data_IF_377226293187
#
_entry.id   IF_377226293187
#
_cell.length_a   1.000
_cell.length_b   1.000
_cell.length_c   1.000
_cell.angle_alpha   90.00
_cell.angle_beta   90.00
_cell.angle_gamma   90.00
#
_symmetry.space_group_name_H-M   'P 1'
#
loop_
_entity.id
_entity.type
_entity.pdbx_description
1 polymer ?
#
# COMPACT_ATOMS: atom_id res chain seq x y z
N UNK A 1 1.43 -15.44 20.23
CA UNK A 1 0.79 -16.74 19.99
C UNK A 1 0.67 -15.93 17.97
N UNK A 2 2.03 -17.24 17.69
CA UNK A 2 2.06 -17.43 16.00
C UNK A 2 0.50 -18.61 16.01
N UNK A 3 0.28 -17.83 14.94
CA UNK A 3 -0.70 -18.45 14.33
C UNK A 3 -0.79 -19.57 13.35
N UNK A 4 -1.32 -20.79 13.20
CA UNK A 4 -1.03 -21.88 12.48
C UNK A 4 -0.50 -21.28 11.27
N UNK A 5 0.29 -21.92 10.52
CA UNK A 5 1.03 -22.05 9.33
C UNK A 5 -0.18 -22.39 8.20
N UNK A 6 -0.64 -21.11 7.51
CA UNK A 6 -1.66 -21.08 6.43
C UNK A 6 -1.10 -21.51 5.34
N UNK A 7 -1.08 -23.06 4.92
CA UNK A 7 -1.07 -22.90 3.79
C UNK A 7 -1.75 -22.22 2.15
N UNK A 8 -0.52 -21.80 1.33
CA UNK A 8 -1.05 -20.74 0.25
C UNK A 8 -1.79 -21.69 -0.54
N UNK A 9 -3.02 -21.52 -1.23
CA UNK A 9 -3.19 -22.24 -2.36
C UNK A 9 -2.43 -22.57 -3.63
N UNK A 10 -2.71 -23.28 -4.42
CA UNK A 10 -1.73 -23.25 -5.83
C UNK A 10 -2.45 -22.45 -6.54
N UNK A 11 -1.70 -21.83 -7.73
CA UNK A 11 -1.90 -20.28 -8.59
C UNK A 11 -2.84 -21.63 -9.60
N UNK A 12 -3.47 -21.32 -10.25
CA UNK A 12 -4.04 -21.30 -11.61
C UNK A 12 -3.33 -21.44 -12.98
N UNK A 13 -3.36 -22.15 -13.70
CA UNK A 13 -2.27 -22.47 -14.62
C UNK A 13 -2.21 -21.16 -15.12
N UNK A 14 -3.16 -20.55 -15.88
CA UNK A 14 -3.07 -19.04 -16.41
C UNK A 14 -2.03 -18.10 -15.75
N UNK A 15 -2.62 -17.95 -14.44
CA UNK A 15 -1.44 -17.19 -13.52
C UNK A 15 0.04 -17.52 -13.28
N UNK A 16 -0.26 -18.53 -13.32
CA UNK A 16 1.23 -19.11 -13.24
C UNK A 16 2.05 -18.85 -14.64
N UNK A 17 1.45 -19.08 -15.74
CA UNK A 17 1.91 -18.83 -17.33
C UNK A 17 1.87 -17.00 -17.42
N UNK A 18 1.68 -16.47 -17.24
CA UNK A 18 1.02 -15.00 -16.95
C UNK A 18 2.12 -14.40 -16.02
N UNK A 19 2.35 -14.53 -14.83
CA UNK A 19 2.81 -13.67 -13.77
C UNK A 19 3.93 -14.40 -13.61
N UNK A 20 5.68 -14.11 -14.12
CA UNK A 20 6.72 -14.56 -13.17
C UNK A 20 6.93 -14.88 -11.50
N UNK A 21 6.15 -13.68 -11.26
CA UNK A 21 6.37 -13.45 -9.73
C UNK A 21 5.78 -14.53 -8.85
N UNK A 22 4.02 -15.06 -9.50
CA UNK A 22 3.57 -16.91 -9.03
C UNK A 22 4.81 -17.71 -8.55
N UNK A 23 5.46 -17.95 -9.89
CA UNK A 23 6.56 -19.07 -9.70
C UNK A 23 7.65 -19.00 -8.92
N UNK A 24 7.69 -18.22 -8.56
CA UNK A 24 8.55 -18.20 -7.13
C UNK A 24 8.37 -18.69 -5.79
N UNK A 25 9.34 -19.88 -6.00
CA UNK A 25 9.39 -20.70 -4.27
C UNK A 25 9.44 -19.79 -3.40
N UNK A 26 8.93 -20.04 -2.13
CA UNK A 26 9.63 -19.20 -0.83
C UNK A 26 11.37 -19.60 -0.45
N UNK A 27 12.01 -20.47 -1.43
CA UNK A 27 13.76 -20.64 -1.86
C UNK A 27 14.01 -19.70 -2.86
N UNK A 28 13.39 -19.07 -3.85
CA UNK A 28 13.55 -18.61 -4.85
C UNK A 28 13.72 -16.93 -4.09
N UNK A 29 12.69 -16.26 -3.18
CA UNK A 29 12.30 -15.54 -2.61
C UNK A 29 13.58 -15.21 -1.70
N UNK A 30 13.87 -16.53 -0.63
CA UNK A 30 14.80 -15.90 0.24
C UNK A 30 16.15 -15.90 -0.41
N UNK A 31 16.64 -16.88 -1.47
CA UNK A 31 18.02 -16.43 -2.53
C UNK A 31 17.98 -15.01 -2.95
N UNK A 32 16.91 -14.66 -3.50
CA UNK A 32 16.67 -13.01 -3.86
C UNK A 32 17.18 -12.11 -2.84
N UNK A 33 16.20 -12.26 -1.23
CA UNK A 33 16.69 -11.50 -0.14
C UNK A 33 18.29 -11.52 0.00
N UNK A 34 19.00 -12.33 0.27
CA UNK A 34 20.08 -13.00 0.13
C UNK A 34 20.62 -12.24 -0.81
N UNK A 35 21.06 -12.40 -1.80
CA UNK A 35 21.61 -11.75 -3.09
C UNK A 35 21.29 -9.60 -2.96
N UNK A 36 20.06 -9.17 -2.27
CA UNK A 36 19.87 -7.75 -2.28
C UNK A 36 20.76 -7.74 -1.04
N UNK A 37 20.91 -8.45 -0.13
CA UNK A 37 21.74 -8.32 1.11
C UNK A 37 23.35 -7.93 0.92
N UNK A 38 23.60 -8.63 -0.47
CA UNK A 38 25.03 -8.81 -0.48
C UNK A 38 25.95 -10.20 -0.08
N UNK A 39 25.20 -11.18 0.59
CA UNK A 39 25.05 -12.28 1.07
C UNK A 39 25.26 -13.66 0.30
N UNK A 40 25.88 -14.62 0.01
CA UNK A 40 26.10 -15.60 -0.31
C UNK A 40 25.21 -16.81 -1.00
N UNK A 41 24.21 -16.46 -2.07
CA UNK A 41 23.21 -17.51 -2.17
C UNK A 41 23.22 -18.70 -1.42
N UNK A 42 24.22 -19.10 -1.52
CA UNK A 42 24.09 -20.60 -0.16
C UNK A 42 25.14 -20.52 0.62
N UNK A 43 24.30 -20.32 2.44
CA UNK A 43 25.26 -19.99 3.07
C UNK A 43 24.09 -20.48 4.67
N UNK A 44 24.57 -21.18 5.96
CA UNK A 44 24.12 -21.28 6.50
C UNK A 44 22.74 -20.53 7.10
N UNK A 45 21.60 -21.42 7.21
CA UNK A 45 20.45 -20.88 7.33
C UNK A 45 20.27 -19.47 8.51
N UNK A 46 19.78 -18.28 7.71
CA UNK A 46 19.48 -17.57 8.66
C UNK A 46 18.62 -17.97 9.79
N UNK A 47 19.49 -18.08 11.13
CA UNK A 47 18.57 -18.23 11.97
C UNK A 47 17.68 -18.49 12.57
N UNK A 48 16.79 -19.46 13.08
CA UNK A 48 15.37 -19.43 13.37
C UNK A 48 14.66 -18.34 14.09
N UNK A 49 15.86 -17.30 14.00
CA UNK A 49 14.55 -16.08 14.72
C UNK A 49 13.87 -15.57 13.72
N UNK A 50 12.38 -15.05 14.30
CA UNK A 50 11.43 -13.78 13.72
C UNK A 50 12.23 -13.01 13.19
N UNK A 51 12.43 -12.73 11.66
CA UNK A 51 12.59 -11.24 11.18
C UNK A 51 11.36 -10.13 11.31
N UNK A 52 11.73 -8.98 11.79
CA UNK A 52 10.70 -7.61 11.49
C UNK A 52 11.10 -6.94 10.11
N UNK A 53 10.13 -7.37 9.12
CA UNK A 53 10.11 -6.66 7.60
C UNK A 53 9.13 -5.40 7.69
N UNK A 54 9.52 -4.59 7.15
CA UNK A 54 8.84 -3.52 7.08
C UNK A 54 8.45 -3.06 5.42
N UNK A 55 7.14 -3.04 5.00
CA UNK A 55 7.22 -2.20 3.76
C UNK A 55 6.32 -1.56 3.94
N UNK A 56 6.40 -0.06 2.84
CA UNK A 56 5.86 0.88 2.70
C UNK A 56 5.39 1.25 1.97
N UNK A 57 4.08 2.02 1.47
CA UNK A 57 3.54 2.00 0.39
C UNK A 57 2.47 2.96 0.33
N UNK A 58 1.87 3.20 -1.26
CA UNK A 58 0.39 4.12 -0.76
C UNK A 58 -0.87 2.67 -0.94
N UNK A 59 -0.92 1.59 -1.52
CA UNK A 59 -1.78 0.49 -1.67
C UNK A 59 -3.27 0.94 -2.35
N UNK A 60 -3.26 2.07 -2.89
CA UNK A 60 -4.29 2.80 -3.50
C UNK A 60 -4.91 1.75 -4.96
N UNK A 61 -5.73 1.05 -4.69
CA UNK A 61 -6.84 0.44 -5.88
C UNK A 61 -5.73 -0.79 -5.81
N UNK A 62 -5.77 -1.44 -4.60
CA UNK A 62 -5.25 -2.79 -4.43
C UNK A 62 -5.33 -3.82 -5.06
N UNK A 63 -4.57 -4.19 -5.77
CA UNK A 63 -4.35 -5.28 -6.68
C UNK A 63 -3.44 -6.12 -6.25
N UNK A 64 -3.16 -7.55 -7.32
CA UNK A 64 -2.52 -8.66 -7.28
C UNK A 64 -0.82 -8.15 -7.25
N UNK A 65 -0.34 -7.15 -7.71
CA UNK A 65 0.88 -6.86 -7.68
C UNK A 65 1.28 -6.74 -6.12
N UNK A 66 0.72 -5.37 -5.74
CA UNK A 66 0.55 -5.40 -3.61
C UNK A 66 0.57 -6.94 -3.24
N UNK A 67 -0.38 -8.15 -3.27
CA UNK A 67 -0.38 -8.98 -3.12
C UNK A 67 0.75 -9.48 -3.04
N UNK A 68 1.50 -9.96 -4.11
CA UNK A 68 2.59 -10.71 -4.72
C UNK A 68 3.80 -9.89 -4.05
N UNK A 69 3.93 -8.54 -4.00
CA UNK A 69 4.92 -7.95 -3.34
C UNK A 69 5.15 -8.18 -1.89
N UNK A 70 3.58 -8.35 -1.34
CA UNK A 70 3.45 -8.55 0.14
C UNK A 70 3.92 -10.02 0.37
N UNK A 71 3.72 -11.00 -0.61
CA UNK A 71 4.07 -12.34 -0.71
C UNK A 71 6.00 -12.52 -0.41
N UNK A 72 6.34 -12.29 -1.11
CA UNK A 72 7.83 -12.20 -1.39
C UNK A 72 8.37 -11.86 -0.19
N UNK A 73 7.95 -10.29 0.60
CA UNK A 73 8.56 -9.72 1.71
C UNK A 73 8.57 -11.01 3.35
N UNK A 74 7.04 -11.23 2.94
CA UNK A 74 6.54 -12.14 4.02
C UNK A 74 7.44 -13.74 3.59
N UNK A 75 7.76 -14.32 2.72
CA UNK A 75 8.89 -15.19 2.35
C UNK A 75 10.21 -15.21 2.36
N UNK A 76 10.82 -13.69 3.05
CA UNK A 76 11.63 -13.89 3.26
C UNK A 76 13.01 -14.03 3.97
N UNK A 77 12.65 -14.71 4.56
CA UNK A 77 13.15 -15.42 5.47
C UNK A 77 12.35 -16.81 5.96
N UNK A 78 12.90 -17.61 6.43
CA UNK A 78 12.04 -18.69 7.14
C UNK A 78 11.09 -18.32 8.34
N UNK A 79 11.42 -17.18 9.13
CA UNK A 79 10.52 -16.74 9.72
C UNK A 79 10.23 -15.32 10.09
N UNK A 80 9.28 -14.77 9.67
CA UNK A 80 8.96 -13.17 9.33
C UNK A 80 7.59 -12.73 10.10
N UNK A 81 7.63 -11.68 10.56
CA UNK A 81 6.91 -10.54 10.85
C UNK A 81 7.03 -9.00 10.37
N UNK A 82 5.64 -9.21 9.37
CA UNK A 82 5.44 -8.38 8.08
C UNK A 82 4.74 -7.07 8.75
N UNK A 83 5.25 -6.06 8.85
CA UNK A 83 4.81 -4.61 9.47
C UNK A 83 4.43 -3.85 7.94
N UNK A 84 3.16 -3.22 7.59
CA UNK A 84 3.30 -2.36 6.44
C UNK A 84 2.66 -1.21 6.82
N UNK A 85 3.37 0.14 6.19
CA UNK A 85 3.44 1.18 6.27
C UNK A 85 2.39 1.65 5.03
N UNK A 86 1.50 2.26 5.56
CA UNK A 86 0.08 2.57 4.36
C UNK A 86 0.51 4.46 4.34
N UNK A 87 0.83 5.06 3.56
CA UNK A 87 0.90 6.93 3.52
C UNK A 87 -0.60 7.23 4.12
N UNK A 88 -0.40 8.46 4.19
CA UNK A 88 -1.44 9.00 4.45
C UNK A 88 -2.22 9.91 3.41
N UNK A 89 -3.47 10.29 3.17
CA UNK A 89 -4.16 10.81 2.00
C UNK A 89 -3.21 12.38 1.97
N UNK A 90 -2.93 13.38 3.26
CA UNK A 90 -2.12 14.38 2.98
C UNK A 90 -0.51 14.12 2.84
N UNK A 91 -0.12 12.95 3.00
CA UNK A 91 1.28 12.92 2.22
C UNK A 91 1.34 12.58 0.81
N UNK A 92 0.50 11.74 0.27
CA UNK A 92 0.08 11.34 -1.01
C UNK A 92 -0.16 12.84 -1.90
N UNK A 93 -1.40 13.36 -1.11
CA UNK A 93 -1.56 14.95 -1.68
C UNK A 93 -0.17 15.70 -1.96
N UNK A 94 0.23 15.74 -0.96
CA UNK A 94 1.49 16.48 -0.71
C UNK A 94 3.08 16.46 -1.63
N UNK A 95 3.04 15.27 -1.94
CA UNK A 95 3.36 14.71 -3.53
C UNK A 95 3.21 14.04 -4.59
N UNK A 96 2.13 14.81 -5.13
CA UNK A 96 1.18 14.93 -6.25
C UNK A 96 0.67 13.29 -6.60
N UNK A 97 0.49 13.17 -5.58
CA UNK A 97 -0.22 11.18 -6.12
C UNK A 97 -1.16 11.38 -5.69
N UNK A 98 -2.38 11.70 -5.64
CA UNK A 98 -3.87 12.07 -4.62
C UNK A 98 -4.55 10.52 -4.71
N UNK A 99 -4.32 9.93 -3.74
CA UNK A 99 -5.39 9.11 -3.55
C UNK A 99 -6.94 8.13 -3.92
N UNK A 100 -7.24 7.85 -4.56
CA UNK A 100 -8.83 7.05 -5.06
C UNK A 100 -9.78 6.81 -3.88
N UNK A 101 -8.69 5.95 -3.08
CA UNK A 101 -9.45 5.02 -1.78
C UNK A 101 -8.80 5.97 -0.46
N UNK A 102 -9.58 6.62 0.47
CA UNK A 102 -9.43 7.13 1.57
C UNK A 102 -7.84 6.15 2.28
N UNK A 103 -7.29 6.90 3.34
CA UNK A 103 -6.39 6.13 3.95
C UNK A 103 -6.78 5.12 5.21
N UNK A 104 -8.15 5.10 5.20
CA UNK A 104 -9.01 4.48 6.60
C UNK A 104 -9.01 2.80 6.31
N UNK A 105 -9.55 3.24 4.79
CA UNK A 105 -10.05 2.16 4.09
C UNK A 105 -8.68 1.61 3.41
N UNK A 106 -7.79 2.07 2.93
CA UNK A 106 -6.74 1.02 2.31
C UNK A 106 -6.04 0.58 3.60
N UNK A 107 -5.73 1.12 4.89
CA UNK A 107 -5.36 0.58 5.90
C UNK A 107 -6.05 -0.43 6.22
N UNK A 108 -7.33 -1.07 6.37
CA UNK A 108 -8.26 -1.82 6.84
C UNK A 108 -8.07 -2.97 5.35
N UNK A 109 -8.15 -2.70 4.43
CA UNK A 109 -7.61 -3.41 3.25
C UNK A 109 -6.56 -4.33 3.07
N UNK A 110 -5.40 -3.66 3.46
CA UNK A 110 -4.27 -4.14 3.63
C UNK A 110 -4.09 -4.95 5.04
N UNK A 111 -4.99 -4.90 5.88
CA UNK A 111 -4.30 -5.59 7.09
C UNK A 111 -4.96 -7.27 7.24
N UNK A 112 -6.43 -7.31 6.04
CA UNK A 112 -7.06 -8.16 5.43
C UNK A 112 -6.03 -9.10 4.37
N UNK A 113 -5.18 -8.80 3.53
CA UNK A 113 -3.89 -9.22 2.79
C UNK A 113 -3.48 -10.36 3.62
N UNK A 114 -3.46 -11.80 3.50
CA UNK A 114 -2.95 -12.89 4.36
C UNK A 114 -1.61 -12.47 4.84
N UNK A 115 -0.52 -11.94 3.69
CA UNK A 115 0.72 -12.06 4.15
C UNK A 115 0.76 -10.90 5.28
N UNK A 116 0.11 -9.94 5.48
CA UNK A 116 0.39 -8.62 6.52
C UNK A 116 0.09 -9.82 7.79
N UNK A 117 1.19 -8.94 8.73
CA UNK A 117 1.06 -9.58 10.55
C UNK A 117 0.39 -8.36 11.34
N UNK A 118 0.93 -6.73 10.65
CA UNK A 118 0.65 -5.84 11.16
C UNK A 118 0.41 -4.64 10.36
N UNK A 119 -0.23 -3.59 10.44
CA UNK A 119 -0.30 -2.45 9.86
C UNK A 119 0.21 -1.06 11.28
N UNK A 120 0.90 -0.34 10.55
CA UNK A 120 1.55 0.47 11.39
C UNK A 120 1.95 1.98 10.61
N UNK A 121 1.77 3.35 10.94
CA UNK A 121 2.43 4.14 10.28
C UNK A 121 3.90 4.33 10.65
N UNK A 122 3.91 4.36 11.78
CA UNK A 122 5.46 4.40 12.12
C UNK A 122 6.02 2.78 12.89
N UNK A 123 6.95 2.16 12.27
CA UNK A 123 7.27 0.77 12.95
C UNK A 123 9.19 0.88 13.54
N UNK A 124 8.47 1.18 15.12
CA UNK A 124 10.20 0.85 15.58
C UNK A 124 10.37 -0.55 15.67
N UNK A 125 11.52 -0.66 15.60
CA UNK A 125 12.46 -1.65 15.42
C UNK A 125 12.11 -2.75 14.42
N UNK A 126 12.94 -1.96 13.44
CA UNK A 126 12.70 -3.13 12.02
C UNK A 126 14.24 -3.79 12.11
N UNK A 127 14.04 -4.95 11.43
CA UNK A 127 15.47 -5.58 10.91
C UNK A 127 15.90 -4.95 9.15
N UNK A 128 14.57 -5.24 8.08
CA UNK A 128 15.33 -4.54 7.43
C UNK A 128 13.87 -4.09 6.71
N UNK A 129 13.83 -3.70 5.88
CA UNK A 129 13.36 -2.76 4.69
C UNK A 129 12.87 -3.40 3.33
N UNK A 130 11.75 -3.59 2.50
CA UNK A 130 11.73 -4.00 1.16
C UNK A 130 11.40 -2.93 -0.03
N UNK A 131 12.05 -2.93 -1.00
CA UNK A 131 11.61 -1.87 -1.96
C UNK A 131 11.70 -3.04 -3.55
N UNK A 132 10.23 -2.65 -3.88
CA UNK A 132 10.43 -3.24 -5.22
C UNK A 132 12.01 -3.05 -5.71
N UNK A 133 12.31 -3.94 -7.09
CA UNK A 133 13.66 -3.81 -7.64
C UNK A 133 12.84 -2.44 -8.88
N UNK A 134 13.49 -1.60 -9.34
CA UNK A 134 13.26 -0.13 -10.12
C UNK A 134 12.42 0.23 -9.53
N UNK A 135 12.06 0.44 -8.20
CA UNK A 135 11.30 1.39 -7.57
C UNK A 135 12.57 2.67 -7.60
N UNK A 136 11.96 3.93 -8.23
CA UNK A 136 13.10 4.94 -8.15
C UNK A 136 11.90 6.15 -7.34
N UNK A 137 12.43 6.17 -5.68
CA UNK A 137 11.98 7.42 -5.45
C UNK A 137 12.22 8.62 -5.79
N UNK A 138 11.27 9.51 -6.56
CA UNK A 138 11.63 10.70 -6.79
C UNK A 138 12.19 11.72 -5.45
N UNK A 139 13.99 11.90 -6.23
CA UNK A 139 13.97 13.01 -5.30
C UNK A 139 13.40 14.10 -4.66
N UNK A 140 12.90 14.28 -5.89
CA UNK A 140 11.64 15.60 -5.19
C UNK A 140 10.83 15.57 -4.60
N UNK A 141 10.19 14.18 -4.38
CA UNK A 141 8.85 13.96 -3.62
C UNK A 141 8.84 13.06 -2.57
N UNK A 142 10.07 12.91 -2.12
CA UNK A 142 10.67 12.91 -0.79
C UNK A 142 11.64 12.81 -0.12
N UNK A 143 12.45 13.58 0.11
CA UNK A 143 13.93 13.70 0.42
C UNK A 143 13.89 13.19 1.53
N UNK A 144 13.61 12.60 3.08
CA UNK A 144 13.21 12.56 4.22
C UNK A 144 13.25 10.80 3.67
N UNK A 145 12.14 10.33 3.09
CA UNK A 145 12.33 9.22 2.91
C UNK A 145 13.24 8.42 1.66
N UNK A 146 14.00 9.27 1.09
CA UNK A 146 14.96 8.92 0.22
C UNK A 146 16.32 9.04 0.82
N UNK A 147 16.17 9.89 2.31
CA UNK A 147 18.00 9.72 2.93
C UNK A 147 17.16 8.50 3.92
N UNK A 148 16.35 7.85 4.09
CA UNK A 148 15.89 7.23 5.06
C UNK A 148 16.30 5.60 4.15
N UNK A 149 15.68 5.73 3.07
CA UNK A 149 16.35 4.63 2.16
C UNK A 149 17.12 4.22 1.45
N UNK A 150 18.09 5.16 1.83
CA UNK A 150 19.31 5.60 1.12
C UNK A 150 20.37 4.95 2.81
N UNK A 151 20.11 5.52 3.41
CA UNK A 151 20.71 4.79 5.16
C UNK A 151 20.46 3.81 4.94
N UNK A 152 19.51 2.88 4.58
CA UNK A 152 18.79 1.81 4.86
C UNK A 152 19.62 0.31 3.62
N UNK A 153 19.89 1.69 2.82
CA UNK A 153 20.64 0.67 1.69
C UNK A 153 22.26 0.53 1.74
N UNK A 154 22.72 1.82 2.17
CA UNK A 154 24.11 1.37 2.96
C UNK A 154 24.85 1.34 4.00
N UNK A 155 23.14 0.54 4.93
CA UNK A 155 23.53 -0.23 5.99
C UNK A 155 23.47 -1.83 5.73
N UNK A 156 23.16 -1.80 4.71
CA UNK A 156 22.52 -3.11 4.22
C UNK A 156 21.35 -3.77 4.42
N UNK A 157 20.17 -3.18 4.56
CA UNK A 157 19.19 -3.41 5.66
C UNK A 157 18.17 -3.34 4.20
N UNK A 158 18.21 -3.41 2.97
CA UNK A 158 17.19 -3.48 2.17
C UNK A 158 17.55 -4.46 1.38
N UNK A 159 16.17 -5.25 1.47
CA UNK A 159 15.41 -6.78 0.38
C UNK A 159 14.62 -5.84 -0.72
N UNK A 160 15.41 -6.55 -1.88
CA UNK A 160 14.71 -6.32 -3.23
C UNK A 160 13.55 -7.42 -3.48
N UNK A 161 12.70 -6.34 -4.00
CA UNK A 161 11.19 -7.68 -4.61
C UNK A 161 11.12 -7.56 -5.83
N UNK A 162 10.94 -8.61 -6.63
CA UNK A 162 10.40 -8.31 -7.81
C UNK A 162 9.75 -7.71 -8.04
N UNK A 163 9.23 -7.07 -9.32
CA UNK A 163 8.13 -5.78 -9.54
C UNK A 163 6.81 -6.91 -10.48
N UNK A 164 5.94 -7.21 -9.84
CA UNK A 164 4.65 -8.16 -10.83
C UNK A 164 4.38 -7.39 -12.24
N UNK A 165 4.93 -7.78 -13.37
CA UNK A 165 4.30 -7.41 -14.92
C UNK A 165 2.96 -8.02 -14.93
N UNK A 166 2.73 -7.50 -16.62
CA UNK A 166 1.38 -8.17 -17.12
C UNK A 166 0.00 -7.40 -16.62
N UNK A 167 0.30 -6.66 -15.52
CA UNK A 167 -0.96 -6.19 -14.86
C UNK A 167 -1.92 -5.26 -15.87
N UNK A 168 -3.17 -5.08 -15.62
CA UNK A 168 -4.22 -4.44 -16.21
C UNK A 168 -3.38 -2.96 -15.59
N UNK A 169 -3.79 -1.57 -16.24
CA UNK A 169 -3.28 -0.42 -15.50
C UNK A 169 -4.65 0.17 -15.46
N UNK A 170 -5.02 0.11 -14.42
CA UNK A 170 -6.22 0.90 -13.47
C UNK A 170 -6.12 2.62 -13.68
N UNK A 171 -6.72 3.35 -14.02
CA UNK A 171 -6.65 4.77 -14.33
C UNK A 171 -7.34 5.56 -13.43
N UNK A 172 -7.22 5.86 -11.99
CA UNK A 172 -8.28 6.20 -11.37
C UNK A 172 -9.12 7.03 -12.45
N UNK A 173 -10.15 7.53 -12.37
CA UNK A 173 -11.34 8.27 -12.88
C UNK A 173 -11.23 9.60 -11.95
N UNK A 174 -10.43 10.67 -12.70
CA UNK A 174 -10.41 12.32 -11.61
C UNK A 174 -12.12 12.37 -11.05
N UNK A 175 -11.89 12.51 -9.76
CA UNK A 175 -13.03 12.64 -9.30
C UNK A 175 -13.30 14.31 -10.40
N UNK A 176 -14.23 14.66 -10.85
CA UNK A 176 -14.59 16.24 -11.04
C UNK A 176 -15.11 16.85 -9.68
N UNK A 177 -14.65 17.88 -9.48
CA UNK A 177 -15.25 18.38 -8.96
C UNK A 177 -16.56 18.83 -8.81
N UNK A 178 -17.23 18.34 -7.85
CA UNK A 178 -18.91 18.50 -7.97
C UNK A 178 -18.71 20.09 -7.79
N UNK A 179 -19.16 20.27 -8.79
CA UNK A 179 -19.36 21.96 -8.52
C UNK A 179 -20.81 22.52 -7.49
N UNK A 180 -20.28 23.15 -6.58
CA UNK A 180 -21.28 23.71 -5.51
C UNK A 180 -22.46 23.72 -5.82
N UNK A 181 -23.69 23.31 -5.66
CA UNK A 181 -24.88 23.89 -5.67
C UNK A 181 -25.11 25.19 -6.11
N UNK A 182 -25.68 25.79 -7.03
CA UNK A 182 -26.07 27.08 -7.58
C UNK A 182 -26.96 27.32 -6.23
N UNK A 183 -26.65 28.36 -6.31
CA UNK A 183 -27.61 29.30 -4.91
C UNK A 183 -28.79 29.37 -5.66
N UNK A 184 -29.90 28.07 -4.25
CA UNK A 184 -31.21 28.53 -5.42
C UNK A 184 -32.06 29.53 -4.76
N UNK A 185 -31.98 30.76 -5.50
CA UNK A 185 -32.91 31.99 -5.51
C UNK A 185 -33.85 31.66 -4.37
N UNK A 186 -34.02 32.05 -3.08
CA UNK A 186 -35.92 31.83 -2.42
C UNK A 186 -36.57 32.84 -3.35
N UNK A 187 -37.47 31.79 -4.27
CA UNK A 187 -38.45 32.84 -4.40
C UNK A 187 -39.80 33.90 -3.96
N UNK A 188 -39.81 34.72 -3.31
CA UNK A 188 -40.61 35.67 -2.56
C UNK A 188 -41.92 34.99 -2.79
N UNK A 189 -42.52 34.76 -1.19
CA UNK A 189 -43.91 34.27 -1.62
C UNK A 189 -44.78 35.63 -2.00
N UNK A 190 -46.06 35.24 -2.49
CA UNK A 190 -46.64 36.25 -2.85
C UNK A 190 -47.14 36.88 -2.06
N UNK A 191 -47.43 38.46 -2.30
CA UNK A 191 -48.31 38.91 -1.50
C UNK A 191 -49.26 38.86 -0.96
N UNK A 192 -49.84 38.45 0.14
CA UNK A 192 -51.02 38.31 0.88
C UNK A 192 -51.78 39.75 0.90
N UNK A 193 -52.93 39.90 -0.03
CA UNK A 193 -53.82 40.90 0.07
C UNK A 193 -54.68 40.57 1.21
N UNK A 194 -54.46 41.75 2.17
CA UNK A 194 -55.52 42.32 3.24
C UNK A 194 -56.45 42.56 3.19
N UNK A 195 -57.83 42.30 3.41
CA UNK A 195 -58.97 43.18 2.86
C UNK A 195 -59.42 43.76 4.03
N UNK A 196 -59.56 45.32 3.87
CA UNK A 196 -60.12 46.30 4.46
C UNK A 196 -60.93 45.97 5.95
N UNK A 197 -61.01 47.07 7.08
CA UNK A 197 -62.00 46.83 8.14
C UNK A 197 -63.45 47.10 8.12
N UNK A 198 -64.25 46.36 8.15
CA UNK A 198 -65.81 46.83 8.15
C UNK A 198 -65.57 48.06 9.45
N UNK A 199 -66.11 49.01 9.65
CA UNK A 199 -66.64 49.95 10.67
C UNK A 199 -68.09 49.49 10.53
N UNK A 200 -68.42 49.35 12.38
CA UNK A 200 -70.15 49.60 12.37
C UNK A 200 -70.08 49.87 13.81
N UNK A 201 -70.66 50.67 14.25
CA UNK A 201 -70.74 51.34 15.82
C UNK A 201 -71.45 50.92 17.10
#
# INVERSE_FOLDING_TARGET
MFGPATTEPPPTPEAYDKFATVRLSATDIQTCARTSLGLAPAGKILDNRTRRIYVDGLFDIFNVGHALQLRQAKLSFPSVHLIIGVFSDQLCEAYGTPTAIPHLERCELVRHCRWVDQVLPDAPNIDYVVLDEGATVDPACDKVRLKGYDAMKRIGKVILTKRTMGLTLVTPATSTPTAPPSPTTPTSPAQEEIPEPLVEF
#
